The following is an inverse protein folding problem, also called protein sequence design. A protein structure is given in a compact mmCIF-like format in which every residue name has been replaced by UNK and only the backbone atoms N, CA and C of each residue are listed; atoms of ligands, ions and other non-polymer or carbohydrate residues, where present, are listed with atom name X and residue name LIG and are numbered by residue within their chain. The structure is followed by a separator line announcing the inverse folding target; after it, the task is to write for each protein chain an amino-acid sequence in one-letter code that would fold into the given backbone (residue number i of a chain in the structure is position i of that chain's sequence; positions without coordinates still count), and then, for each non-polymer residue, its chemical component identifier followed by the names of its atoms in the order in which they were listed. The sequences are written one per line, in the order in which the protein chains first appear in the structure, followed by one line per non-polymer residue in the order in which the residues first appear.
data_IF_486605754425
#
_entry.id   IF_486605754425
#
_cell.length_a   1.000
_cell.length_b   1.000
_cell.length_c   1.000
_cell.angle_alpha   90.00
_cell.angle_beta   90.00
_cell.angle_gamma   90.00
#
_symmetry.space_group_name_H-M   'P 1'
#
loop_
_entity.id
_entity.type
_entity.pdbx_description
1 polymer ?
#
# COMPACT_ATOMS: atom_id res chain seq x y z
N UNK A 1 34.04 46.95 -58.36
CA UNK A 1 33.42 45.29 -58.63
C UNK A 1 32.54 45.23 -57.42
N UNK A 2 31.51 44.66 -56.86
CA UNK A 2 31.22 44.62 -55.46
C UNK A 2 30.59 45.73 -54.91
N UNK A 3 29.56 45.91 -54.25
CA UNK A 3 27.94 46.02 -53.88
C UNK A 3 27.91 45.65 -52.45
N UNK A 4 27.72 47.62 -52.14
CA UNK A 4 26.20 46.99 -51.57
C UNK A 4 26.12 46.85 -50.02
N UNK A 5 25.80 47.94 -49.28
CA UNK A 5 24.44 48.03 -48.54
C UNK A 5 24.18 48.72 -47.89
N UNK A 6 22.75 50.17 -47.74
CA UNK A 6 22.51 51.44 -46.62
C UNK A 6 22.13 50.56 -45.47
N UNK A 7 22.22 51.17 -44.70
CA UNK A 7 21.82 51.12 -43.58
C UNK A 7 21.09 52.45 -43.01
N UNK A 8 19.79 52.56 -43.04
CA UNK A 8 19.21 53.58 -42.31
C UNK A 8 19.10 54.03 -40.74
N UNK A 9 19.37 54.79 -40.54
CA UNK A 9 19.26 55.56 -38.96
C UNK A 9 17.42 55.67 -38.79
N UNK A 10 16.92 54.67 -37.68
CA UNK A 10 15.95 55.15 -37.38
C UNK A 10 15.92 55.19 -35.70
N UNK A 11 15.73 56.10 -34.76
CA UNK A 11 15.45 56.45 -33.68
C UNK A 11 14.73 55.89 -33.21
N UNK A 12 15.10 55.07 -31.86
CA UNK A 12 14.50 54.32 -30.96
C UNK A 12 13.81 55.66 -29.76
N UNK A 13 13.01 55.68 -30.09
CA UNK A 13 12.13 56.41 -28.13
C UNK A 13 11.49 55.38 -27.55
N UNK A 14 12.56 55.67 -26.40
CA UNK A 14 12.24 54.58 -25.11
C UNK A 14 10.85 54.76 -24.46
N UNK A 15 10.20 53.71 -24.21
CA UNK A 15 8.97 53.89 -23.33
C UNK A 15 9.55 53.33 -22.22
N UNK A 16 9.35 54.14 -21.04
CA UNK A 16 9.60 53.74 -19.41
C UNK A 16 8.32 53.17 -19.03
N UNK A 17 8.26 51.98 -18.83
CA UNK A 17 7.43 51.56 -18.42
C UNK A 17 8.05 51.52 -16.41
N UNK A 18 7.37 51.85 -15.55
CA UNK A 18 7.26 52.07 -14.08
C UNK A 18 6.59 50.70 -13.97
N UNK A 19 7.47 49.30 -13.54
CA UNK A 19 6.85 48.30 -12.90
C UNK A 19 6.73 48.72 -11.29
N UNK A 20 5.25 48.51 -10.73
CA UNK A 20 5.30 49.07 -9.02
C UNK A 20 6.25 47.69 -8.41
N UNK A 21 7.18 47.95 -7.15
CA UNK A 21 7.92 47.18 -6.83
C UNK A 21 7.06 46.45 -5.62
N UNK A 22 6.14 45.63 -6.27
CA UNK A 22 5.70 44.66 -5.17
C UNK A 22 6.16 44.23 -4.18
N UNK A 23 6.03 44.38 -2.89
CA UNK A 23 7.34 44.28 -1.43
C UNK A 23 7.39 42.26 -1.69
N UNK A 24 8.84 42.43 -1.71
CA UNK A 24 9.09 40.71 -0.66
C UNK A 24 7.99 40.51 0.09
N UNK A 25 6.98 39.40 -0.11
CA UNK A 25 6.17 38.87 0.99
C UNK A 25 7.20 37.91 1.64
N UNK A 26 7.84 38.08 2.90
CA UNK A 26 8.45 37.77 3.67
C UNK A 26 7.70 36.51 3.95
N UNK A 27 7.48 35.02 3.44
CA UNK A 27 7.35 33.97 3.47
C UNK A 27 7.62 33.16 4.84
N UNK A 28 6.62 33.23 5.73
CA UNK A 28 6.47 32.77 6.71
C UNK A 28 6.92 31.46 6.87
N UNK A 29 8.30 30.85 7.13
CA UNK A 29 9.07 29.00 8.09
C UNK A 29 7.57 28.50 7.26
N UNK A 30 7.40 27.61 6.47
CA UNK A 30 6.30 26.75 5.94
C UNK A 30 6.75 25.80 7.87
N UNK A 31 5.61 25.58 8.64
CA UNK A 31 6.13 25.23 9.92
C UNK A 31 5.52 23.75 9.41
N UNK A 32 6.38 22.79 9.40
CA UNK A 32 6.45 21.39 8.60
C UNK A 32 5.20 20.48 9.56
N UNK A 33 3.59 20.73 8.57
CA UNK A 33 2.18 19.92 8.80
C UNK A 33 2.74 18.93 9.60
N UNK A 34 1.55 19.16 10.28
CA UNK A 34 1.74 17.87 11.57
C UNK A 34 1.88 16.47 11.25
N UNK A 35 3.06 15.98 11.97
CA UNK A 35 3.30 14.46 11.22
C UNK A 35 2.49 13.44 11.93
N UNK A 36 1.62 13.68 12.47
CA UNK A 36 -0.01 13.05 13.00
C UNK A 36 -1.01 13.35 12.15
N UNK A 37 -0.66 12.30 10.63
CA UNK A 37 -1.73 12.20 9.66
C UNK A 37 -2.91 11.56 11.10
N UNK A 38 -4.21 12.49 11.60
CA UNK A 38 -5.00 11.88 12.12
C UNK A 38 -5.65 10.62 11.57
N UNK A 39 -5.21 9.41 12.50
CA UNK A 39 -6.20 8.17 12.17
C UNK A 39 -7.52 8.66 11.56
N UNK A 40 -8.50 8.34 10.52
CA UNK A 40 -9.51 8.52 10.75
C UNK A 40 -10.36 8.08 11.74
N UNK A 41 -11.32 8.92 12.45
CA UNK A 41 -12.19 8.17 13.34
C UNK A 41 -13.06 7.44 12.90
N UNK A 42 -13.45 5.90 13.13
CA UNK A 42 -14.76 5.54 12.29
C UNK A 42 -14.58 4.10 12.06
N UNK A 43 -14.84 3.36 13.35
CA UNK A 43 -15.58 1.77 13.55
C UNK A 43 -15.14 0.92 12.35
N UNK A 44 -14.34 0.36 12.64
CA UNK A 44 -14.68 -1.24 12.34
C UNK A 44 -14.33 -2.23 11.32
N UNK A 45 -13.75 -1.53 9.90
CA UNK A 45 -13.79 -2.08 8.70
C UNK A 45 -12.08 -2.18 8.39
N UNK A 46 -11.72 -3.19 8.92
CA UNK A 46 -9.92 -3.45 8.67
C UNK A 46 -9.66 -4.54 8.29
N UNK A 47 -10.44 -5.66 8.63
CA UNK A 47 -10.25 -6.87 7.89
C UNK A 47 -10.41 -7.02 6.11
N UNK A 48 -9.58 -7.82 5.66
CA UNK A 48 -9.29 -7.71 4.61
C UNK A 48 -9.18 -9.35 4.33
N UNK A 49 -9.24 -9.77 2.90
CA UNK A 49 -9.44 -11.10 2.51
C UNK A 49 -8.27 -11.06 1.26
N UNK A 50 -7.09 -12.02 1.50
CA UNK A 50 -6.37 -12.45 0.52
C UNK A 50 -7.35 -13.37 -0.33
N UNK A 51 -7.09 -13.46 -1.74
CA UNK A 51 -7.89 -14.32 -2.64
C UNK A 51 -6.99 -14.64 -4.25
N UNK A 52 -6.76 -15.81 -4.39
CA UNK A 52 -6.97 -16.47 -5.75
C UNK A 52 -7.67 -16.58 -6.09
N UNK A 53 -9.14 -17.30 -5.99
CA UNK A 53 -9.90 -17.76 -6.40
C UNK A 53 -11.55 -16.85 -6.31
N UNK A 54 -11.64 -15.65 -7.32
CA UNK A 54 -12.18 -14.49 -7.00
C UNK A 54 -13.88 -14.94 -6.53
N UNK A 55 -14.06 -16.43 -7.22
CA UNK A 55 -15.00 -16.90 -6.25
C UNK A 55 -15.98 -17.58 -5.01
N UNK A 56 -14.13 -17.71 -3.91
CA UNK A 56 -14.55 -17.31 -2.68
C UNK A 56 -14.90 -16.64 -2.12
N UNK A 57 -14.60 -15.42 -2.89
CA UNK A 57 -15.05 -13.65 -1.60
C UNK A 57 -16.18 -13.79 -1.40
N UNK A 58 -17.35 -14.28 -2.09
CA UNK A 58 -18.99 -14.49 -1.99
C UNK A 58 -19.14 -14.90 -0.56
N UNK A 59 -17.97 -15.63 0.25
CA UNK A 59 -17.98 -16.67 1.32
C UNK A 59 -18.51 -15.75 2.71
N UNK A 60 -17.57 -15.14 2.11
CA UNK A 60 -17.18 -13.43 3.46
C UNK A 60 -18.32 -12.45 3.54
N UNK A 61 -18.90 -12.43 2.25
CA UNK A 61 -20.42 -11.15 1.76
C UNK A 61 -21.58 -12.05 2.66
N UNK A 62 -21.82 -11.66 4.02
CA UNK A 62 -22.86 -12.13 4.89
C UNK A 62 -22.53 -10.89 5.98
N UNK A 63 -24.40 -10.37 6.30
CA UNK A 63 -24.76 -9.92 7.36
C UNK A 63 -23.54 -9.76 8.57
N UNK A 64 -23.07 -9.05 9.45
CA UNK A 64 -22.16 -8.70 10.80
C UNK A 64 -20.45 -8.97 10.21
N UNK A 65 -20.47 -9.62 8.99
CA UNK A 65 -18.82 -9.57 8.48
C UNK A 65 -18.14 -8.17 9.04
N UNK A 66 -17.29 -8.88 9.45
CA UNK A 66 -16.40 -7.22 9.43
C UNK A 66 -15.21 -7.34 8.33
N UNK A 67 -15.54 -8.17 7.58
CA UNK A 67 -14.88 -8.30 6.33
C UNK A 67 -15.15 -6.68 5.57
N UNK A 68 -14.02 -6.01 4.74
CA UNK A 68 -13.92 -4.53 4.43
C UNK A 68 -13.58 -4.73 3.03
N UNK A 69 -12.36 -5.27 2.88
CA UNK A 69 -11.32 -5.28 1.59
C UNK A 69 -10.87 -6.57 1.01
N UNK A 70 -10.37 -6.30 -0.45
CA UNK A 70 -9.56 -7.92 -0.79
C UNK A 70 -8.45 -7.32 -1.27
N UNK A 71 -7.39 -8.23 -1.64
CA UNK A 71 -6.19 -7.83 -2.87
C UNK A 71 -6.42 -9.33 -3.34
N UNK A 72 -5.79 -9.79 -4.47
CA UNK A 72 -4.98 -10.66 -4.85
C UNK A 72 -3.69 -10.77 -5.35
N UNK A 73 -3.01 -9.86 -4.75
CA UNK A 73 -1.65 -9.77 -5.96
C UNK A 73 -1.60 -9.49 -7.07
N UNK A 74 -2.70 -8.90 -7.70
CA UNK A 74 -2.71 -8.48 -8.83
C UNK A 74 -3.39 -7.11 -8.94
N UNK A 75 -3.59 -6.12 -10.06
CA UNK A 75 -3.89 -4.86 -9.93
C UNK A 75 -5.52 -5.10 -10.86
N UNK A 76 -5.46 -6.02 -10.99
CA UNK A 76 -7.59 -7.03 -11.56
C UNK A 76 -7.90 -7.23 -10.51
N UNK A 77 -9.29 -7.51 -9.92
CA UNK A 77 -9.58 -8.29 -9.44
C UNK A 77 -10.47 -9.43 -9.76
N UNK A 78 -10.18 -9.86 -11.21
CA UNK A 78 -10.59 -10.94 -11.61
C UNK A 78 -12.49 -11.30 -10.95
N UNK A 79 -13.05 -10.22 -11.01
CA UNK A 79 -14.84 -10.31 -10.99
C UNK A 79 -14.62 -10.84 -9.30
N UNK A 80 -13.91 -10.55 -8.44
CA UNK A 80 -14.39 -10.73 -6.99
C UNK A 80 -15.44 -10.04 -6.34
N UNK A 81 -16.14 -10.56 -5.76
CA UNK A 81 -17.68 -10.05 -4.94
C UNK A 81 -17.04 -9.53 -3.77
N UNK A 82 -16.85 -7.84 -3.61
CA UNK A 82 -15.62 -7.33 -2.27
C UNK A 82 -17.09 -6.74 -2.01
N UNK A 83 -17.26 -6.97 -0.30
CA UNK A 83 -18.34 -5.66 0.14
C UNK A 83 -18.35 -4.05 0.01
N UNK A 84 -16.61 -4.12 0.54
CA UNK A 84 -16.35 -2.37 -0.18
C UNK A 84 -15.62 -1.74 -0.45
N UNK A 85 -14.12 -2.55 -0.70
CA UNK A 85 -13.26 -2.40 -1.65
C UNK A 85 -11.93 -3.45 -2.34
N UNK A 86 -11.70 -3.55 -3.26
CA UNK A 86 -10.85 -4.06 -3.94
C UNK A 86 -9.41 -3.19 -4.11
N UNK A 87 -8.06 -3.59 -3.55
CA UNK A 87 -7.31 -2.93 -3.22
C UNK A 87 -6.47 -3.54 -4.34
N UNK A 88 -5.81 -2.96 -5.24
CA UNK A 88 -5.03 -3.68 -6.49
C UNK A 88 -3.67 -3.46 -5.72
N UNK A 89 -2.65 -4.36 -6.24
CA UNK A 89 -1.52 -4.77 -6.07
C UNK A 89 -0.62 -4.14 -7.30
N UNK A 90 0.66 -4.06 -7.33
CA UNK A 90 2.00 -3.79 -8.53
C UNK A 90 2.77 -5.09 -7.90
N UNK A 91 2.75 -6.22 -8.14
CA UNK A 91 3.07 -7.22 -7.44
C UNK A 91 4.56 -7.32 -8.06
N UNK A 92 4.99 -7.38 -9.56
CA UNK A 92 6.44 -7.16 -9.72
C UNK A 92 6.77 -5.80 -11.10
N UNK A 93 7.67 -5.81 -11.21
CA UNK A 93 8.08 -4.93 -12.60
C UNK A 93 7.96 -5.70 -14.01
N UNK A 94 7.47 -7.01 -13.63
CA UNK A 94 7.62 -7.89 -14.84
C UNK A 94 6.50 -6.91 -16.02
N UNK A 95 6.91 -7.00 -17.22
CA UNK A 95 5.38 -6.55 -18.15
C UNK A 95 3.85 -7.12 -17.88
N UNK A 96 4.05 -8.48 -17.50
CA UNK A 96 2.44 -8.31 -17.58
C UNK A 96 1.97 -7.65 -16.06
N UNK A 97 2.80 -7.68 -15.34
CA UNK A 97 2.09 -6.11 -13.87
C UNK A 97 2.33 -5.00 -14.30
N UNK A 98 3.41 -4.72 -15.08
CA UNK A 98 3.35 -3.33 -15.09
C UNK A 98 2.20 -2.47 -16.60
N UNK A 99 2.11 -3.26 -17.44
CA UNK A 99 1.64 -3.00 -18.67
C UNK A 99 -0.07 -2.80 -18.32
N UNK A 100 -0.31 -3.54 -17.44
CA UNK A 100 -2.09 -2.73 -17.25
C UNK A 100 -2.19 -2.43 -15.52
N UNK A 101 -1.20 -1.51 -15.12
CA UNK A 101 -1.25 -1.24 -14.11
C UNK A 101 -2.06 0.32 -13.75
N UNK A 102 -1.35 1.15 -14.48
CA UNK A 102 -2.31 2.41 -14.56
C UNK A 102 -3.68 2.72 -14.89
N UNK A 103 -3.93 1.29 -16.04
CA UNK A 103 -5.35 1.65 -16.58
C UNK A 103 -6.59 0.93 -15.30
N UNK A 104 -5.95 0.21 -14.62
CA UNK A 104 -6.40 -1.00 -13.13
C UNK A 104 -6.41 -0.04 -12.50
N UNK A 105 -5.58 0.91 -11.94
CA UNK A 105 -5.70 1.84 -11.31
C UNK A 105 -6.54 3.04 -11.29
N UNK A 106 -6.53 3.73 -12.53
CA UNK A 106 -7.29 4.26 -12.89
C UNK A 106 -9.04 4.05 -12.82
N UNK A 107 -9.54 2.75 -13.23
CA UNK A 107 -10.37 2.03 -12.89
C UNK A 107 -11.24 1.75 -11.48
N UNK A 108 -9.87 1.00 -10.72
CA UNK A 108 -10.41 1.10 -9.56
C UNK A 108 -10.86 2.19 -8.60
N UNK A 109 -9.84 3.68 -8.91
CA UNK A 109 -10.11 4.69 -8.32
C UNK A 109 -11.56 5.70 -9.43
N UNK A 110 -12.29 5.05 -9.84
CA UNK A 110 -13.37 5.46 -10.94
C UNK A 110 -14.42 4.32 -9.89
N UNK A 111 -14.20 3.15 -10.00
CA UNK A 111 -15.33 2.44 -9.03
C UNK A 111 -15.56 2.74 -8.15
N UNK A 112 -13.90 3.08 -6.90
CA UNK A 112 -14.29 3.05 -5.25
C UNK A 112 -14.80 4.30 -4.98
N UNK A 113 -15.56 4.53 -5.40
CA UNK A 113 -16.74 5.95 -5.37
C UNK A 113 -17.17 6.31 -3.59
N UNK A 114 -16.16 7.75 -3.34
CA UNK A 114 -16.82 7.75 -1.92
C UNK A 114 -15.92 7.39 -0.67
N UNK A 115 -14.85 6.09 -1.09
CA UNK A 115 -14.16 5.40 -0.74
C UNK A 115 -12.83 6.12 -0.78
N UNK A 116 -11.89 6.77 0.29
CA UNK A 116 -10.68 7.50 -0.16
C UNK A 116 -9.48 6.36 -0.90
N UNK A 117 -9.31 6.65 -1.80
CA UNK A 117 -7.94 5.98 -3.07
C UNK A 117 -6.79 5.64 -1.78
N UNK A 118 -6.59 4.00 -1.65
CA UNK A 118 -5.65 3.32 -0.95
C UNK A 118 -5.42 2.37 -2.25
N UNK A 119 -4.24 2.06 -2.09
CA UNK A 119 -3.71 0.91 -3.40
C UNK A 119 -2.38 0.38 -2.67
N UNK A 120 -2.11 -1.05 -3.13
CA UNK A 120 -0.85 -1.55 -2.37
C UNK A 120 0.19 -0.87 -3.12
N UNK A 121 0.50 0.14 -3.21
CA UNK A 121 1.58 0.52 -4.39
C UNK A 121 1.54 1.07 -5.58
N UNK A 122 1.28 2.17 -6.17
CA UNK A 122 2.44 3.37 -6.46
C UNK A 122 1.96 4.78 -6.81
N UNK A 123 2.53 6.09 -6.06
CA UNK A 123 2.26 7.40 -6.66
C UNK A 123 2.56 7.71 -8.18
N UNK A 124 1.28 8.67 -8.24
CA UNK A 124 1.36 9.34 -9.66
C UNK A 124 2.14 10.13 -9.68
N UNK A 125 3.38 9.72 -10.41
CA UNK A 125 4.85 11.05 -11.15
C UNK A 125 3.43 11.76 -11.86
N UNK A 126 3.93 13.06 -11.32
CA UNK A 126 3.31 14.56 -12.15
C UNK A 126 3.63 14.09 -13.40
N UNK A 127 2.73 13.65 -14.94
CA UNK A 127 2.83 13.73 -16.01
C UNK A 127 4.23 14.48 -16.66
N UNK A 128 5.43 13.76 -16.55
CA UNK A 128 6.44 14.04 -17.11
C UNK A 128 7.21 13.07 -17.27
N UNK A 129 7.64 12.35 -18.46
CA UNK A 129 8.37 11.25 -18.80
C UNK A 129 8.17 9.70 -17.85
N UNK A 130 7.86 9.46 -19.07
CA UNK A 130 7.19 7.78 -19.21
C UNK A 130 7.85 7.54 -20.74
N UNK A 131 8.63 7.98 -21.17
CA UNK A 131 9.27 8.22 -23.00
C UNK A 131 10.32 7.38 -23.01
N UNK A 132 11.19 7.26 -21.49
CA UNK A 132 12.73 6.72 -22.14
C UNK A 132 13.24 6.00 -21.12
N UNK A 133 12.86 4.60 -21.26
CA UNK A 133 13.74 3.28 -20.75
C UNK A 133 13.75 2.56 -21.33
N UNK A 134 14.58 1.90 -21.88
CA UNK A 134 15.12 1.16 -22.92
C UNK A 134 16.96 0.76 -22.15
N UNK A 135 17.46 -0.74 -22.55
CA UNK A 135 18.01 -0.88 -21.21
C UNK A 135 19.86 -1.20 -21.40
N UNK A 136 20.66 -2.04 -20.62
CA UNK A 136 19.95 -3.00 -19.21
C UNK A 136 21.47 -2.68 -18.17
N UNK A 137 20.96 -2.57 -16.99
CA UNK A 137 21.68 -2.52 -15.84
C UNK A 137 21.26 -3.80 -15.38
N UNK A 138 22.55 -4.98 -15.00
CA UNK A 138 22.88 -6.59 -14.60
C UNK A 138 21.89 -6.63 -13.67
N UNK A 139 20.55 -7.35 -13.78
CA UNK A 139 18.92 -7.94 -13.59
C UNK A 139 19.28 -9.08 -12.03
N UNK A 140 20.51 -8.82 -11.72
CA UNK A 140 20.54 -9.72 -9.72
C UNK A 140 20.45 -8.38 -8.88
N UNK A 141 20.64 -7.46 -9.34
CA UNK A 141 20.41 -6.09 -8.42
C UNK A 141 19.03 -5.45 -8.19
N UNK A 142 18.17 -5.23 -9.12
CA UNK A 142 16.50 -4.88 -9.19
C UNK A 142 15.84 -5.42 -8.30
N UNK A 143 15.94 -7.15 -7.79
CA UNK A 143 15.58 -7.86 -6.84
C UNK A 143 15.51 -7.40 -5.27
N UNK A 144 17.07 -6.13 -4.98
CA UNK A 144 17.50 -5.97 -3.45
C UNK A 144 17.07 -4.25 -4.01
N UNK A 145 17.10 -3.92 -4.72
CA UNK A 145 17.28 -1.87 -4.81
C UNK A 145 15.95 -1.42 -6.03
N UNK A 146 15.20 -1.84 -6.14
CA UNK A 146 13.64 -0.62 -6.66
C UNK A 146 13.40 0.82 -5.93
N UNK A 147 14.12 1.69 -5.48
CA UNK A 147 13.25 2.60 -4.97
C UNK A 147 12.22 3.04 -4.77
N UNK A 148 11.23 2.35 -5.83
CA UNK A 148 10.12 2.80 -6.15
C UNK A 148 8.68 1.56 -5.63
N UNK A 149 9.77 0.46 -5.05
CA UNK A 149 8.60 -0.60 -4.63
C UNK A 149 8.74 -0.32 -3.23
N UNK A 150 7.33 -0.44 -2.26
CA UNK A 150 7.59 -0.59 -1.13
C UNK A 150 7.17 -2.13 -1.04
N UNK A 151 8.32 -2.93 -0.18
CA UNK A 151 8.41 -4.50 -0.26
C UNK A 151 7.39 -4.35 1.01
N UNK A 152 6.55 -5.45 1.10
CA UNK A 152 5.97 -5.62 2.23
C UNK A 152 7.30 -7.13 2.58
N UNK A 153 7.10 -6.90 3.43
CA UNK A 153 8.54 -7.75 4.17
C UNK A 153 7.86 -8.48 5.41
N UNK A 154 8.61 -9.35 5.06
CA UNK A 154 8.61 -10.77 5.83
C UNK A 154 9.08 -10.68 7.46
N UNK A 155 8.52 -11.86 8.17
CA UNK A 155 8.97 -11.91 9.47
C UNK A 155 9.99 -12.52 9.77
N UNK A 156 11.12 -12.49 8.53
CA UNK A 156 12.02 -13.31 8.77
C UNK A 156 13.86 -12.21 9.67
N UNK A 157 14.64 -13.05 9.92
CA UNK A 157 15.71 -11.91 10.53
C UNK A 157 16.63 -11.46 9.80
N UNK A 158 17.06 -10.92 10.26
CA UNK A 158 18.17 -9.81 9.67
C UNK A 158 19.25 -10.51 8.12
N UNK A 159 19.41 -10.54 7.38
CA UNK A 159 19.04 -8.64 6.46
C UNK A 159 17.80 -8.80 5.99
N UNK A 160 16.76 -9.68 6.15
CA UNK A 160 15.42 -9.53 5.64
C UNK A 160 14.80 -8.86 6.55
N UNK A 161 13.34 -8.87 6.02
CA UNK A 161 12.26 -8.21 7.16
C UNK A 161 12.58 -6.69 7.60
N UNK A 162 12.48 -6.44 8.20
CA UNK A 162 12.57 -5.20 9.21
C UNK A 162 13.75 -4.72 9.06
N UNK A 163 15.05 -5.19 9.02
CA UNK A 163 16.17 -4.51 8.55
C UNK A 163 16.04 -4.27 7.00
N UNK A 164 16.10 -4.53 6.33
CA UNK A 164 15.32 -4.16 5.00
C UNK A 164 14.58 -3.00 4.56
N UNK A 165 13.79 -3.10 5.47
CA UNK A 165 12.81 -2.04 5.40
C UNK A 165 13.46 -0.73 5.95
N UNK A 166 14.29 -0.66 7.08
CA UNK A 166 14.75 0.34 7.31
C UNK A 166 15.56 0.78 6.46
N UNK A 167 16.59 -0.19 5.85
CA UNK A 167 17.34 0.35 4.79
C UNK A 167 16.62 1.05 3.82
N UNK A 168 15.40 0.62 3.44
CA UNK A 168 14.60 0.79 2.01
C UNK A 168 14.41 2.04 2.43
N UNK A 169 14.04 2.99 3.73
CA UNK A 169 13.27 4.03 4.06
C UNK A 169 13.95 4.68 4.19
N UNK A 170 15.79 4.42 4.29
CA UNK A 170 16.66 5.14 4.58
C UNK A 170 17.52 5.33 3.22
N UNK A 171 17.11 4.64 1.59
CA UNK A 171 17.39 4.81 0.66
C UNK A 171 16.58 5.64 0.08
N UNK A 172 15.71 5.56 0.50
CA UNK A 172 13.78 6.92 -0.42
C UNK A 172 13.90 8.15 0.06
N UNK A 173 14.83 9.24 -0.46
CA UNK A 173 14.66 10.65 -0.45
C UNK A 173 13.24 11.35 -0.66
N UNK A 174 12.87 11.13 -1.75
CA UNK A 174 11.92 11.43 -2.85
C UNK A 174 10.83 10.45 -2.39
N UNK A 175 10.70 9.49 -1.69
CA UNK A 175 9.30 8.47 -1.47
C UNK A 175 7.95 9.49 -0.33
N UNK A 176 7.28 9.20 -1.32
CA UNK A 176 5.55 9.36 -0.74
C UNK A 176 5.03 8.16 -0.08
N UNK A 177 5.21 7.67 1.24
CA UNK A 177 5.14 6.14 1.66
C UNK A 177 3.87 7.01 3.29
N UNK A 178 2.82 6.73 2.75
CA UNK A 178 1.47 6.87 3.78
C UNK A 178 1.58 5.33 4.83
N UNK A 179 2.06 4.51 4.83
CA UNK A 179 2.08 3.24 5.70
C UNK A 179 3.35 2.41 5.20
N UNK A 180 3.69 0.99 6.01
CA UNK A 180 4.42 0.27 5.63
C UNK A 180 3.01 -1.21 5.61
N UNK A 181 3.81 -1.92 4.96
CA UNK A 181 3.49 -3.27 4.40
C UNK A 181 4.18 -4.81 5.18
N UNK A 182 3.74 -5.55 6.16
CA UNK A 182 4.74 -6.19 6.50
C UNK A 182 3.66 -7.66 6.85
N UNK A 183 4.32 -8.80 6.66
CA UNK A 183 3.71 -10.17 6.80
C UNK A 183 4.37 -11.44 8.08
N UNK A 184 3.82 -11.65 8.63
CA UNK A 184 4.05 -12.73 9.67
C UNK A 184 3.56 -14.04 9.67
N UNK A 185 4.21 -15.05 9.81
CA UNK A 185 4.08 -16.24 9.57
C UNK A 185 4.56 -17.00 10.67
N UNK A 186 3.93 -17.98 11.52
CA UNK A 186 4.70 -18.41 12.69
C UNK A 186 3.55 -19.43 13.12
N UNK A 187 4.10 -20.17 14.43
CA UNK A 187 3.51 -21.11 15.51
C UNK A 187 2.21 -20.42 15.97
N UNK A 188 0.80 -20.89 15.84
CA UNK A 188 0.06 -20.57 16.62
C UNK A 188 0.02 -20.40 18.02
N UNK A 189 0.66 -21.02 18.91
CA UNK A 189 1.04 -20.72 20.42
C UNK A 189 1.92 -19.52 20.36
N UNK A 190 1.93 -18.75 19.40
CA UNK A 190 3.29 -17.72 19.93
C UNK A 190 2.57 -16.11 18.76
N UNK A 191 1.52 -15.71 19.55
CA UNK A 191 1.00 -14.97 19.63
C UNK A 191 1.34 -13.43 19.93
N UNK A 192 2.45 -14.01 21.20
CA UNK A 192 3.44 -12.69 21.36
C UNK A 192 4.24 -12.60 21.11
N UNK A 193 4.59 -13.41 19.42
CA UNK A 193 5.38 -13.04 18.53
C UNK A 193 5.09 -12.22 17.74
N UNK A 194 4.08 -12.35 16.94
CA UNK A 194 3.28 -11.54 16.00
C UNK A 194 2.89 -10.18 16.74
N UNK A 195 2.69 -10.24 17.81
CA UNK A 195 2.01 -8.58 18.67
C UNK A 195 3.51 -8.05 18.64
N UNK A 196 4.67 -8.53 18.87
CA UNK A 196 5.84 -7.72 19.15
C UNK A 196 6.26 -7.75 17.77
N UNK A 197 6.05 -8.31 16.78
CA UNK A 197 6.85 -8.24 14.79
C UNK A 197 5.97 -6.60 14.58
N UNK A 198 4.47 -6.77 14.72
CA UNK A 198 3.32 -5.52 14.52
C UNK A 198 4.03 -4.19 15.16
N UNK A 199 4.84 -4.60 16.31
CA UNK A 199 4.90 -3.27 17.22
C UNK A 199 6.71 -2.94 16.92
N UNK A 200 7.06 -3.81 16.69
CA UNK A 200 8.71 -3.58 15.62
C UNK A 200 8.56 -3.24 14.50
N UNK A 201 7.34 -3.03 13.58
CA UNK A 201 7.22 -3.00 12.40
C UNK A 201 7.35 -1.50 12.90
N UNK A 202 5.84 -0.82 13.44
CA UNK A 202 5.68 0.37 13.17
C UNK A 202 6.77 1.38 14.24
N UNK A 203 7.68 0.86 14.80
CA UNK A 203 9.52 1.91 15.30
C UNK A 203 10.04 1.36 14.06
N UNK A 204 10.27 0.40 13.13
CA UNK A 204 11.14 0.77 11.85
C UNK A 204 10.65 1.29 10.79
N UNK A 205 9.31 1.30 10.90
CA UNK A 205 8.46 2.39 9.49
C UNK A 205 8.25 3.40 9.89
N UNK A 206 8.94 4.48 11.23
CA UNK A 206 9.41 5.18 11.57
C UNK A 206 7.90 6.13 12.02
N UNK A 207 7.23 5.20 12.78
CA UNK A 207 5.76 5.38 13.17
C UNK A 207 4.78 5.68 12.18
N UNK A 208 4.72 4.87 10.81
CA UNK A 208 3.95 5.03 9.92
C UNK A 208 2.71 3.87 10.63
N UNK A 209 1.58 4.36 10.00
CA UNK A 209 0.29 2.73 9.99
C UNK A 209 0.42 1.94 9.08
N UNK A 210 0.86 0.23 10.00
CA UNK A 210 0.74 -0.38 9.54
C UNK A 210 -0.49 -1.19 8.49
N UNK A 211 -0.01 -2.23 7.41
CA UNK A 211 -0.96 -3.19 7.17
C UNK A 211 -0.47 -4.65 7.40
N UNK A 212 -0.57 -5.16 7.90
CA UNK A 212 -1.28 -6.82 8.19
C UNK A 212 -1.55 -7.90 6.76
N UNK A 213 -0.81 -7.29 5.53
CA UNK A 213 -1.25 -7.93 4.18
C UNK A 213 -1.40 -9.29 4.12
N UNK A 214 -0.39 -9.67 4.74
CA UNK A 214 -0.34 -11.16 5.26
C UNK A 214 0.09 -12.16 6.51
N UNK A 215 -0.97 -12.31 7.16
CA UNK A 215 -0.53 -13.45 8.57
C UNK A 215 -1.07 -14.76 8.64
N UNK A 216 -0.61 -15.85 9.20
CA UNK A 216 -0.29 -16.92 9.10
C UNK A 216 -0.22 -17.87 10.31
N UNK A 217 -0.94 -18.54 10.77
CA UNK A 217 -0.38 -19.35 11.96
C UNK A 217 -0.76 -20.76 11.47
N UNK A 218 0.99 -21.64 12.02
CA UNK A 218 0.52 -23.00 11.73
C UNK A 218 0.43 -23.84 13.22
N UNK A 219 -0.58 -25.05 13.16
CA UNK A 219 -0.66 -25.54 14.42
C UNK A 219 -1.83 -26.47 13.85
N UNK A 220 -2.69 -27.11 15.25
CA UNK A 220 -3.85 -27.34 15.26
C UNK A 220 -4.60 -26.34 15.31
N UNK A 221 -5.70 -27.05 14.19
CA UNK A 221 -7.20 -26.11 13.95
C UNK A 221 -8.07 -25.23 15.25
N UNK A 222 -8.13 -25.86 16.33
CA UNK A 222 -8.35 -25.36 17.61
C UNK A 222 -6.79 -24.24 18.57
N UNK A 223 -5.72 -24.55 18.10
CA UNK A 223 -4.74 -23.73 18.04
C UNK A 223 -4.81 -22.62 17.37
N UNK A 224 -4.84 -22.43 15.89
CA UNK A 224 -5.72 -21.46 15.44
C UNK A 224 -6.24 -21.07 15.37
N UNK A 225 -7.73 -21.29 15.91
CA UNK A 225 -8.62 -20.57 16.12
C UNK A 225 -8.46 -19.38 17.48
N UNK A 226 -8.13 -20.47 18.74
CA UNK A 226 -7.47 -19.46 19.77
C UNK A 226 -6.22 -18.56 19.75
N UNK A 227 -5.35 -18.65 18.65
CA UNK A 227 -4.49 -17.56 18.46
C UNK A 227 -5.14 -16.54 17.77
N UNK A 228 -6.11 -16.39 16.84
CA UNK A 228 -6.93 -15.97 16.02
C UNK A 228 -8.18 -15.08 16.87
N UNK A 229 -8.62 -15.45 17.75
CA UNK A 229 -9.30 -14.78 18.98
C UNK A 229 -8.55 -13.84 19.74
N UNK A 230 -7.36 -14.10 20.00
CA UNK A 230 -6.70 -13.38 20.52
C UNK A 230 -5.86 -12.30 19.87
N UNK A 231 -5.23 -12.19 18.54
CA UNK A 231 -4.72 -11.58 17.95
C UNK A 231 -5.44 -10.76 17.00
N UNK A 232 -6.99 -10.95 16.81
CA UNK A 232 -7.90 -9.95 16.29
C UNK A 232 -8.40 -9.26 18.00
N UNK A 233 -8.63 -9.33 18.97
CA UNK A 233 -9.56 -8.50 20.01
C UNK A 233 -7.86 -7.66 20.29
N UNK A 234 -6.66 -8.22 19.86
CA UNK A 234 -5.61 -7.14 20.16
C UNK A 234 -5.45 -6.02 18.87
N UNK A 235 -5.69 -6.74 18.19
CA UNK A 235 -5.62 -5.31 16.57
C UNK A 235 -6.84 -4.51 16.67
N UNK A 236 -8.01 -4.92 17.00
CA UNK A 236 -8.83 -4.32 16.88
C UNK A 236 -9.07 -3.57 18.33
N UNK A 237 -8.30 -3.61 19.14
CA UNK A 237 -7.84 -2.71 20.05
C UNK A 237 -7.70 -1.17 19.90
N UNK A 238 -8.56 -0.71 20.83
CA UNK A 238 -8.30 1.21 20.13
C UNK A 238 -6.76 1.96 20.13
N UNK A 239 -5.93 1.13 21.16
CA UNK A 239 -4.44 1.11 21.41
C UNK A 239 -3.39 0.70 20.25
N UNK A 240 -4.26 -0.38 19.07
CA UNK A 240 -3.58 -0.61 18.29
C UNK A 240 -3.72 0.07 17.03
N UNK A 241 -4.46 1.32 17.09
CA UNK A 241 -5.13 1.97 15.75
C UNK A 241 -4.45 2.37 14.50
N UNK A 242 -2.87 2.46 15.05
CA UNK A 242 -1.79 2.02 14.08
C UNK A 242 -1.68 0.62 13.32
N UNK A 243 -2.48 -0.29 13.30
CA UNK A 243 -2.92 -1.45 12.73
C UNK A 243 -3.69 -1.18 11.96
N UNK A 244 -3.55 -0.36 10.79
CA UNK A 244 -4.68 0.31 9.62
C UNK A 244 -5.59 -0.82 9.05
N UNK A 245 -4.94 -1.63 8.34
CA UNK A 245 -5.84 -3.44 7.97
C UNK A 245 -4.75 -4.14 8.32
N UNK A 246 -5.52 -5.80 8.16
CA UNK A 246 -4.84 -6.62 8.24
C UNK A 246 -5.73 -7.85 7.42
N UNK A 247 -5.16 -9.39 7.09
CA UNK A 247 -5.81 -9.68 6.38
C UNK A 247 -5.06 -11.26 6.86
N UNK A 248 -5.79 -12.18 6.97
CA UNK A 248 -5.31 -13.82 7.14
C UNK A 248 -5.40 -14.36 6.04
N UNK A 249 -3.93 -15.34 5.83
CA UNK A 249 -3.62 -15.82 4.66
C UNK A 249 -4.18 -17.07 4.53
N UNK A 250 -5.45 -17.54 3.68
CA UNK A 250 -6.53 -16.87 3.09
C UNK A 250 -7.56 -17.23 2.33
N UNK A 251 -8.65 -16.45 1.85
CA UNK A 251 -9.96 -17.27 1.17
C UNK A 251 -8.79 -18.53 0.05
N UNK A 252 -9.08 -19.35 0.47
CA UNK A 252 -8.21 -20.72 -0.01
C UNK A 252 -9.03 -21.90 0.49
N UNK A 253 -9.61 -23.17 -0.04
CA UNK A 253 -9.99 -24.17 0.69
C UNK A 253 -8.91 -25.02 1.61
N UNK A 254 -9.60 -25.54 2.96
CA UNK A 254 -8.46 -25.81 4.19
C UNK A 254 -8.13 -24.45 5.15
N UNK A 255 -8.46 -23.31 4.61
CA UNK A 255 -7.59 -22.17 5.43
C UNK A 255 -8.94 -21.43 5.67
N UNK A 256 -9.44 -20.24 5.20
CA UNK A 256 -10.45 -19.63 5.40
C UNK A 256 -11.18 -19.78 4.98
N UNK A 257 -11.69 -20.93 4.05
CA UNK A 257 -13.12 -21.66 3.36
C UNK A 257 -12.66 -23.30 3.86
N UNK A 258 -13.57 -23.51 3.66
CA UNK A 258 -14.02 -25.01 3.86
C UNK A 258 -13.24 -26.03 2.80
N UNK A 259 -12.99 -27.13 3.36
CA UNK A 259 -12.16 -28.06 1.83
C UNK A 259 -13.34 -28.48 0.98
N UNK A 260 -14.22 -28.49 0.60
CA UNK A 260 -15.51 -28.35 -0.61
C UNK A 260 -15.52 -27.11 -0.87
N UNK A 261 -15.25 -25.59 -0.38
CA UNK A 261 -14.81 -24.69 -1.11
C UNK A 261 -16.46 -23.63 -1.36
N UNK A 262 -17.58 -24.93 -0.21
CA UNK A 262 -18.66 -24.05 -0.64
C UNK A 262 -19.31 -23.34 1.17
N UNK A 263 -18.15 -22.92 1.46
CA UNK A 263 -18.79 -22.26 2.92
C UNK A 263 -17.20 -21.44 3.65
N UNK A 264 -17.44 -21.08 4.93
CA UNK A 264 -16.29 -20.82 5.58
C UNK A 264 -15.93 -21.72 6.79
N UNK A 265 -14.78 -21.97 6.74
CA UNK A 265 -13.84 -23.02 7.89
C UNK A 265 -14.44 -22.44 9.33
N UNK A 266 -14.02 -23.15 10.18
CA UNK A 266 -14.03 -22.66 11.63
C UNK A 266 -13.22 -21.54 11.98
N UNK A 267 -11.91 -21.39 11.44
CA UNK A 267 -11.25 -20.17 11.29
C UNK A 267 -11.77 -19.00 10.39
N UNK A 268 -11.81 -19.22 9.38
CA UNK A 268 -12.86 -18.39 8.59
C UNK A 268 -13.97 -17.72 8.99
N UNK A 269 -14.69 -18.53 9.87
CA UNK A 269 -16.03 -17.93 10.48
C UNK A 269 -15.40 -16.81 11.55
N UNK A 270 -14.41 -17.26 12.58
CA UNK A 270 -13.20 -16.22 13.22
C UNK A 270 -13.12 -15.18 13.24
N UNK A 271 -12.65 -15.10 11.77
CA UNK A 271 -11.76 -13.93 11.37
C UNK A 271 -13.10 -13.15 10.43
N UNK A 272 -13.85 -13.72 9.94
CA UNK A 272 -15.17 -13.05 9.55
C UNK A 272 -16.39 -12.44 10.92
N UNK A 273 -16.39 -13.19 11.39
CA UNK A 273 -17.37 -12.62 12.43
C UNK A 273 -17.05 -12.40 13.95
N UNK A 274 -16.04 -12.39 14.53
CA UNK A 274 -15.53 -12.26 15.82
C UNK A 274 -14.05 -11.01 15.80
#
# INVERSE_FOLDING_TARGET
MHLLLRLVLTAHAAISFTVPLTNPILSKPRVLQDRNAAIPEGQGKWRGIPYNDPGLTRHFKADGSHISWAFNWDSDPYGAETFSEFVPMLWSDEADHTGKWFRNVDIAAYYGGTHKRRFLHVHRPRRRRLQEIHPPAPLQILQQQSPHQRPSVTNGPAPMGLDYLRRFLSACSDCHIDWIVIHWYGDATNAADFKKHAQDAYEAGDHRPIWITEFGAFGEEEEVIEFMKDVLAWMDHPDQRYIYRYAYQMASNGSLCNEDGNGLSPIGKVFTFQ
#
